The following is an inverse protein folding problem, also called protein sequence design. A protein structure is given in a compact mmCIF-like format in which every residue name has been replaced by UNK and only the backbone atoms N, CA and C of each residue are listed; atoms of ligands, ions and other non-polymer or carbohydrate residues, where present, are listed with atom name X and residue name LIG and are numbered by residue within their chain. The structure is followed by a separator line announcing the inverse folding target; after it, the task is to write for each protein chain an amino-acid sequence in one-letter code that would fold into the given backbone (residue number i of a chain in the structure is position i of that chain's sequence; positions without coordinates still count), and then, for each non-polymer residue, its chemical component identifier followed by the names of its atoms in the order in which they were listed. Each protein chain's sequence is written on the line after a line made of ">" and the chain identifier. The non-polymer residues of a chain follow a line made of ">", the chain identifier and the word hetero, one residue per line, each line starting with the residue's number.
data_IF_437643836522
#
_entry.id   IF_437643836522
#
_cell.length_a   1.000
_cell.length_b   1.000
_cell.length_c   1.000
_cell.angle_alpha   90.00
_cell.angle_beta   90.00
_cell.angle_gamma   90.00
#
_symmetry.space_group_name_H-M   'P 1'
#
loop_
_entity.id
_entity.type
_entity.pdbx_description
1 polymer ?
#
# COMPACT_ATOMS: atom_id res chain seq x y z
N UNK A 1 -0.43 21.13 14.54
CA UNK A 1 -1.02 21.47 15.59
C UNK A 1 -0.06 20.67 16.82
N UNK A 2 -0.52 21.04 17.74
CA UNK A 2 0.10 20.47 19.37
C UNK A 2 -1.66 20.50 20.38
N UNK A 3 -2.28 19.74 20.05
CA UNK A 3 -3.31 19.65 21.57
C UNK A 3 -2.51 19.44 22.58
N UNK A 4 -2.99 19.47 23.74
CA UNK A 4 -1.96 18.82 24.69
C UNK A 4 -2.10 16.98 24.64
N UNK A 5 -1.09 17.01 24.34
CA UNK A 5 -1.10 15.45 24.56
C UNK A 5 -1.25 14.75 25.63
N UNK A 6 -2.44 13.94 25.42
CA UNK A 6 -2.96 13.23 26.49
C UNK A 6 -2.75 11.28 26.06
N UNK A 7 -2.62 10.91 27.11
CA UNK A 7 -2.36 9.38 27.17
C UNK A 7 -4.23 8.75 26.49
N UNK A 8 -4.56 8.49 25.04
CA UNK A 8 -5.55 8.08 24.58
C UNK A 8 -5.82 6.32 24.96
N UNK A 9 -6.83 5.98 25.22
CA UNK A 9 -6.81 4.28 25.32
C UNK A 9 -7.74 3.98 24.03
N UNK A 10 -7.35 3.11 22.63
CA UNK A 10 -7.80 2.99 21.58
C UNK A 10 -8.35 1.45 21.48
N UNK A 11 -8.88 0.98 22.80
CA UNK A 11 -9.11 -0.21 23.40
C UNK A 11 -8.54 -1.27 24.13
N UNK A 12 -8.72 -2.25 24.00
CA UNK A 12 -8.12 -3.16 24.88
C UNK A 12 -7.40 -4.21 24.17
N UNK A 13 -6.48 -5.08 24.83
CA UNK A 13 -5.42 -5.92 23.72
C UNK A 13 -6.68 -7.37 23.69
N UNK A 14 -6.06 -8.53 23.41
CA UNK A 14 -6.54 -10.06 23.45
C UNK A 14 -6.15 -10.28 24.92
N UNK A 15 -5.89 -9.76 25.86
CA UNK A 15 -5.75 -10.00 27.46
C UNK A 15 -6.18 -8.74 28.18
N UNK A 16 -6.92 -8.14 27.68
CA UNK A 16 -8.04 -7.26 28.20
C UNK A 16 -7.08 -6.01 28.84
N UNK A 17 -5.78 -5.99 28.63
CA UNK A 17 -4.58 -4.84 28.73
C UNK A 17 -5.42 -3.62 27.80
N UNK A 18 -5.37 -2.14 28.67
CA UNK A 18 -5.83 -1.40 27.58
C UNK A 18 -4.62 -0.72 26.28
N UNK A 19 -4.88 -0.62 25.44
CA UNK A 19 -3.96 -0.26 24.21
C UNK A 19 -3.81 1.54 24.33
N UNK A 20 -2.92 2.01 25.08
CA UNK A 20 -2.24 3.17 25.15
C UNK A 20 -1.67 3.91 23.96
N UNK A 21 -1.85 5.12 23.93
CA UNK A 21 -1.36 6.04 22.92
C UNK A 21 -1.29 7.23 23.46
N UNK A 22 0.26 8.03 22.85
CA UNK A 22 0.49 9.40 23.13
C UNK A 22 0.02 10.45 21.87
N UNK A 23 -1.15 10.84 22.29
CA UNK A 23 -2.10 11.68 21.51
C UNK A 23 -3.12 12.75 21.80
N UNK A 24 -3.92 13.07 20.95
CA UNK A 24 -4.33 13.88 20.95
C UNK A 24 -6.09 13.80 19.70
N UNK A 25 -7.14 14.12 20.23
CA UNK A 25 -8.02 13.95 19.17
C UNK A 25 -8.51 15.93 18.24
N UNK A 26 -8.39 15.11 17.48
CA UNK A 26 -9.04 16.29 16.66
C UNK A 26 -10.09 17.31 16.51
N UNK A 27 -10.21 18.21 16.85
CA UNK A 27 -11.49 19.08 17.06
C UNK A 27 -12.26 18.97 15.81
N UNK A 28 -13.74 19.53 15.37
CA UNK A 28 -14.75 19.69 14.80
C UNK A 28 -13.85 20.57 13.54
N UNK A 29 -13.38 21.99 13.98
CA UNK A 29 -12.47 22.77 12.95
C UNK A 29 -11.45 22.46 12.91
N UNK A 30 -10.66 21.46 12.97
CA UNK A 30 -9.33 20.87 12.87
C UNK A 30 -9.20 19.36 11.70
N UNK A 31 -10.66 19.12 11.45
CA UNK A 31 -11.07 17.95 10.40
C UNK A 31 -11.12 18.01 9.18
N UNK A 32 -10.29 19.35 9.11
CA UNK A 32 -10.24 19.62 7.29
C UNK A 32 -8.60 19.98 7.31
N UNK A 33 -7.70 19.64 6.67
CA UNK A 33 -6.64 19.58 6.25
C UNK A 33 -6.31 20.11 4.57
N UNK A 34 -5.71 21.46 4.17
CA UNK A 34 -5.98 22.09 3.63
C UNK A 34 -4.63 22.56 3.01
N UNK A 35 -4.04 23.29 1.70
CA UNK A 35 -2.51 23.06 1.28
C UNK A 35 -2.23 24.75 1.31
N UNK A 36 -3.02 25.47 2.22
CA UNK A 36 -2.64 26.87 2.79
C UNK A 36 -1.47 26.97 3.42
N UNK A 37 -1.43 25.72 4.49
CA UNK A 37 -0.25 25.87 4.96
C UNK A 37 0.03 24.20 5.65
N UNK A 38 1.34 23.63 5.53
CA UNK A 38 2.07 22.85 5.66
C UNK A 38 1.18 22.70 7.45
N UNK A 39 0.80 20.83 7.70
CA UNK A 39 0.60 20.42 8.67
C UNK A 39 1.48 19.65 9.59
N UNK A 40 1.99 20.07 10.99
CA UNK A 40 2.83 19.68 11.84
C UNK A 40 2.20 18.90 12.92
N UNK A 41 2.58 17.05 12.90
CA UNK A 41 1.54 16.72 14.05
C UNK A 41 2.80 16.36 15.20
N UNK A 42 2.67 16.32 16.42
CA UNK A 42 3.55 16.38 17.12
C UNK A 42 2.59 14.87 18.30
N UNK A 43 2.98 13.47 18.42
CA UNK A 43 2.33 12.89 18.81
C UNK A 43 0.99 11.81 18.20
N UNK A 44 0.21 10.99 18.45
CA UNK A 44 -1.01 10.76 16.83
C UNK A 44 -2.10 11.97 17.34
N UNK A 45 -2.44 12.40 15.85
CA UNK A 45 -3.55 13.09 15.75
C UNK A 45 -4.97 12.22 15.60
N UNK A 46 -5.80 11.92 16.62
CA UNK A 46 -6.80 10.97 16.52
C UNK A 46 -8.55 11.78 15.95
N UNK A 47 -8.73 10.56 14.99
CA UNK A 47 -9.82 10.91 14.19
C UNK A 47 -11.13 10.71 15.01
N UNK A 48 -11.69 11.22 15.91
CA UNK A 48 -12.75 10.52 17.06
C UNK A 48 -13.99 9.39 16.37
N UNK A 49 -14.52 9.18 17.10
CA UNK A 49 -15.58 8.55 16.30
C UNK A 49 -16.87 8.99 15.39
N UNK A 50 -17.58 8.97 14.39
CA UNK A 50 -18.44 9.59 13.82
C UNK A 50 -17.85 10.99 13.36
N UNK A 51 -16.73 10.85 13.47
CA UNK A 51 -15.88 12.24 12.46
C UNK A 51 -15.43 11.83 10.91
N UNK A 52 -15.46 12.72 10.25
CA UNK A 52 -14.23 12.66 9.28
C UNK A 52 -12.99 13.65 8.99
N UNK A 53 -12.07 12.84 9.50
CA UNK A 53 -11.07 13.86 8.77
C UNK A 53 -10.86 13.74 7.18
N UNK A 54 -10.44 14.89 6.34
CA UNK A 54 -10.89 15.61 5.09
C UNK A 54 -9.27 16.43 4.91
N UNK A 55 -8.94 15.53 4.25
CA UNK A 55 -7.39 15.71 3.32
C UNK A 55 -7.61 16.62 2.35
N UNK A 56 -7.47 17.99 1.37
CA UNK A 56 -7.79 18.59 0.29
C UNK A 56 -6.79 18.24 -0.30
N UNK A 57 -6.38 18.24 -1.97
CA UNK A 57 -5.24 17.98 -2.42
C UNK A 57 -4.27 19.45 -2.27
N UNK A 58 -3.07 19.07 -2.57
CA UNK A 58 -1.84 19.74 -2.35
C UNK A 58 -1.78 19.79 -0.94
N UNK A 59 -2.33 19.48 0.09
CA UNK A 59 -1.82 19.33 1.46
C UNK A 59 -0.48 18.86 2.14
N UNK A 60 0.05 18.93 2.47
CA UNK A 60 1.31 18.71 3.04
C UNK A 60 1.32 18.20 4.36
N UNK A 61 1.62 17.29 5.11
CA UNK A 61 1.46 16.80 6.58
C UNK A 61 2.42 16.21 6.88
N UNK A 62 3.14 17.13 7.78
CA UNK A 62 4.86 16.13 8.19
C UNK A 62 4.51 15.92 10.18
N UNK A 63 5.59 14.68 10.08
CA UNK A 63 4.95 14.13 10.72
C UNK A 63 6.38 14.06 12.18
N UNK A 64 6.73 14.53 13.32
CA UNK A 64 7.78 14.76 14.60
C UNK A 64 7.96 12.82 14.45
N UNK A 65 9.16 12.73 15.02
CA UNK A 65 9.25 11.35 15.67
C UNK A 65 8.06 10.63 16.59
N UNK A 66 7.66 9.38 15.95
CA UNK A 66 6.98 8.61 16.80
C UNK A 66 5.44 9.24 16.94
N UNK A 67 5.41 10.01 15.58
CA UNK A 67 3.51 10.42 15.45
C UNK A 67 3.04 9.77 14.29
N UNK A 68 1.66 9.95 14.06
CA UNK A 68 0.78 9.74 13.44
C UNK A 68 -0.42 10.11 13.42
N UNK A 69 -1.15 9.68 12.17
CA UNK A 69 -2.59 9.41 12.36
C UNK A 69 -3.27 8.33 12.85
N UNK A 70 -4.22 8.54 13.42
CA UNK A 70 -5.62 7.26 13.89
C UNK A 70 -6.82 7.42 13.95
N UNK A 71 -7.65 6.40 13.24
CA UNK A 71 -8.68 6.69 13.16
C UNK A 71 -9.57 5.83 13.53
N UNK A 72 -10.17 6.48 14.55
CA UNK A 72 -10.97 5.62 15.69
C UNK A 72 -12.25 4.78 15.13
N UNK A 73 -12.76 3.89 15.99
CA UNK A 73 -14.31 2.94 15.48
C UNK A 73 -15.13 4.09 15.02
N UNK A 74 -15.81 3.41 13.63
CA UNK A 74 -16.59 4.47 13.37
C UNK A 74 -16.31 6.23 12.55
N UNK A 75 -15.24 6.28 12.70
CA UNK A 75 -14.22 7.23 12.58
C UNK A 75 -13.86 7.21 10.47
N UNK A 76 -13.52 8.35 9.95
CA UNK A 76 -13.17 7.70 8.51
C UNK A 76 -12.36 9.11 8.09
N UNK A 77 -11.60 8.96 7.08
CA UNK A 77 -10.67 9.47 6.44
C UNK A 77 -10.66 9.71 5.03
N UNK A 78 -10.72 10.84 4.50
CA UNK A 78 -11.39 10.99 3.06
C UNK A 78 -10.22 11.98 2.57
N UNK A 79 -8.50 11.37 1.78
CA UNK A 79 -7.66 11.84 1.32
C UNK A 79 -8.34 12.15 -0.09
N UNK A 80 -8.09 13.57 -0.43
CA UNK A 80 -8.31 14.10 -2.26
C UNK A 80 -7.18 14.89 -2.77
N UNK A 81 -6.58 13.95 -2.92
CA UNK A 81 -5.38 14.61 -4.08
C UNK A 81 -6.04 14.63 -5.50
N UNK A 82 -5.27 14.91 -6.07
CA UNK A 82 -5.63 15.33 -7.46
C UNK A 82 -4.14 15.41 -8.35
N UNK A 83 -4.40 14.76 -9.62
CA UNK A 83 -3.19 14.79 -10.43
C UNK A 83 -2.48 15.94 -10.50
N UNK A 84 -0.77 15.62 -10.48
CA UNK A 84 -0.05 16.76 -10.51
C UNK A 84 0.14 17.33 -11.77
N UNK A 85 -0.22 18.56 -12.32
CA UNK A 85 1.06 18.99 -13.53
C UNK A 85 2.13 19.11 -13.78
N UNK A 86 2.85 19.15 -12.48
CA UNK A 86 4.26 18.38 -12.07
C UNK A 86 4.57 17.66 -11.62
N UNK A 87 5.32 16.56 -12.08
CA UNK A 87 5.58 15.55 -11.33
C UNK A 87 6.21 15.24 -10.46
N UNK A 88 7.28 16.11 -10.17
CA UNK A 88 8.49 16.45 -9.81
C UNK A 88 7.94 16.98 -8.24
N UNK A 89 7.07 18.45 -8.53
CA UNK A 89 6.71 19.40 -7.46
C UNK A 89 5.30 18.70 -7.09
N UNK A 90 4.40 17.52 -7.34
CA UNK A 90 3.43 17.05 -6.81
C UNK A 90 2.18 17.67 -6.15
N UNK A 91 1.91 19.13 -6.73
CA UNK A 91 1.80 20.08 -6.14
C UNK A 91 0.28 19.83 -5.91
N UNK A 92 -0.72 18.92 -6.53
CA UNK A 92 -2.03 18.73 -6.57
C UNK A 92 -1.87 17.66 -5.29
N UNK A 93 -1.29 16.48 -5.44
CA UNK A 93 -1.22 15.22 -4.60
C UNK A 93 -1.05 16.03 -3.20
N UNK A 94 -1.44 14.92 -2.20
CA UNK A 94 -1.34 14.75 -1.00
C UNK A 94 -0.22 14.44 -0.18
N UNK A 95 0.69 15.12 0.23
CA UNK A 95 1.80 13.83 0.96
C UNK A 95 1.98 14.11 2.48
N UNK A 96 2.27 12.88 2.77
CA UNK A 96 2.19 12.57 4.44
C UNK A 96 4.32 11.84 4.34
N UNK A 97 4.60 12.71 5.46
CA UNK A 97 6.41 12.50 5.53
C UNK A 97 6.49 13.21 6.93
N UNK A 98 7.79 12.84 7.30
CA UNK A 98 8.21 13.33 8.05
C UNK A 98 8.45 14.84 8.22
N UNK A 99 8.54 15.50 9.10
CA UNK A 99 9.11 17.09 9.40
C UNK A 99 10.63 17.47 9.68
N UNK A 100 11.22 16.27 8.61
CA UNK A 100 12.60 16.41 9.09
C UNK A 100 12.77 16.57 7.25
N UNK A 101 12.35 17.63 7.04
CA UNK A 101 12.57 18.15 5.57
C UNK A 101 14.54 18.61 4.78
N UNK A 102 15.34 18.49 5.55
CA UNK A 102 16.56 18.63 4.99
C UNK A 102 16.68 17.07 3.83
N UNK A 103 17.68 17.51 3.10
CA UNK A 103 17.77 16.78 1.55
C UNK A 103 18.24 15.56 2.19
N UNK A 104 19.32 15.47 3.37
CA UNK A 104 19.75 14.72 4.02
C UNK A 104 18.64 13.21 4.65
N UNK A 105 17.54 13.69 4.89
CA UNK A 105 16.43 12.87 5.54
C UNK A 105 15.36 12.12 4.53
N UNK A 106 15.41 12.61 3.18
CA UNK A 106 14.38 12.96 2.12
C UNK A 106 14.08 11.29 2.06
N UNK A 107 14.70 10.42 2.19
CA UNK A 107 14.48 9.19 1.88
C UNK A 107 15.06 8.01 3.31
N UNK A 108 14.85 8.78 4.65
CA UNK A 108 15.61 7.95 5.57
C UNK A 108 13.92 6.91 5.85
N UNK A 109 13.83 5.99 6.07
CA UNK A 109 12.95 5.40 6.44
C UNK A 109 12.70 5.36 8.01
N UNK A 110 11.19 5.33 8.48
CA UNK A 110 11.25 5.43 9.74
C UNK A 110 11.59 6.34 10.76
N UNK A 111 11.22 7.41 10.53
CA UNK A 111 11.00 8.99 10.79
C UNK A 111 9.92 9.36 11.64
N UNK A 112 8.88 8.43 11.34
CA UNK A 112 7.54 8.63 11.82
C UNK A 112 6.95 7.49 12.29
N UNK A 113 6.06 7.17 12.93
CA UNK A 113 4.59 5.54 12.88
C UNK A 113 4.27 5.10 11.89
N UNK A 114 2.90 5.50 11.87
CA UNK A 114 2.32 5.27 10.89
C UNK A 114 1.06 5.94 10.63
N UNK A 115 -0.32 6.11 9.12
CA UNK A 115 -1.50 5.71 9.54
C UNK A 115 -1.82 4.85 9.95
N UNK A 116 -3.03 5.01 10.83
CA UNK A 116 -3.65 3.40 11.41
C UNK A 116 -4.98 3.69 11.09
N UNK A 117 -5.97 3.28 10.51
CA UNK A 117 -7.33 2.85 10.67
C UNK A 117 -7.39 1.42 11.46
N UNK A 118 -8.10 2.03 12.69
CA UNK A 118 -8.11 1.20 13.47
C UNK A 118 -9.86 0.36 13.47
N UNK A 119 -9.94 -0.63 13.85
CA UNK A 119 -10.89 -1.76 14.08
C UNK A 119 -12.56 -0.92 13.89
N UNK A 120 -13.11 -0.97 13.37
CA UNK A 120 -14.89 -0.54 13.14
C UNK A 120 -14.08 0.94 12.18
N UNK A 121 -13.26 1.47 12.22
CA UNK A 121 -13.25 2.91 11.32
C UNK A 121 -13.75 2.10 9.82
N UNK A 122 -14.09 3.48 8.79
CA UNK A 122 -15.15 3.26 7.88
C UNK A 122 -14.83 4.18 6.64
N UNK A 123 -15.21 3.39 5.56
CA UNK A 123 -15.56 4.35 4.08
C UNK A 123 -14.14 5.41 3.85
N UNK A 124 -12.75 5.19 4.52
CA UNK A 124 -11.70 5.46 4.02
C UNK A 124 -10.98 5.24 2.27
N UNK A 125 -11.00 6.27 1.67
CA UNK A 125 -10.74 7.12 0.36
C UNK A 125 -9.37 7.73 0.49
N UNK A 126 -8.25 7.23 -0.26
CA UNK A 126 -6.97 7.82 -0.29
C UNK A 126 -6.93 7.38 -1.91
N UNK A 127 -6.50 9.11 -2.77
CA UNK A 127 -6.78 9.42 -3.80
C UNK A 127 -5.34 10.50 -3.76
N UNK A 128 -4.39 10.09 -5.32
CA UNK A 128 -3.41 10.82 -5.17
C UNK A 128 -2.53 11.05 -3.71
N UNK A 129 -2.03 9.99 -3.38
CA UNK A 129 -1.57 10.56 -2.00
C UNK A 129 0.10 9.96 -1.90
N UNK A 130 0.74 10.43 -1.35
CA UNK A 130 2.02 9.63 -1.10
C UNK A 130 2.37 9.58 0.27
N UNK A 131 2.80 8.40 0.79
CA UNK A 131 3.05 8.62 2.31
C UNK A 131 4.75 7.89 2.01
N UNK A 132 5.02 8.37 2.48
CA UNK A 132 6.89 8.05 2.71
C UNK A 132 7.48 8.16 4.02
N UNK A 133 8.28 7.20 4.05
CA UNK A 133 9.68 7.50 5.47
C UNK A 133 9.00 7.35 6.76
N UNK A 134 7.59 6.15 7.00
CA UNK A 134 7.16 6.14 7.94
C UNK A 134 7.74 4.73 8.68
N UNK A 135 7.23 4.17 9.50
CA UNK A 135 7.30 2.92 10.27
C UNK A 135 6.63 1.68 9.99
N UNK A 136 5.29 2.04 9.43
CA UNK A 136 4.34 1.09 8.43
C UNK A 136 3.61 2.39 7.70
N UNK A 137 3.90 2.17 6.71
CA UNK A 137 3.17 3.52 5.55
C UNK A 137 1.33 3.60 6.33
N UNK A 138 1.03 2.47 6.00
CA UNK A 138 -0.62 2.32 6.53
C UNK A 138 -0.93 1.28 7.12
N UNK A 139 -1.58 1.24 8.05
CA UNK A 139 -2.03 0.30 8.88
C UNK A 139 -3.38 -0.13 8.95
N UNK A 140 -4.49 -0.78 8.55
CA UNK A 140 -5.71 -1.18 8.40
C UNK A 140 -5.82 -2.55 9.41
N UNK A 141 -6.45 -1.96 10.73
CA UNK A 141 -7.25 -3.34 11.71
C UNK A 141 -8.51 -3.63 11.28
N UNK A 142 -9.25 -4.99 10.23
CA UNK A 142 -10.47 -5.31 10.10
C UNK A 142 -11.32 -4.24 9.67
N UNK A 143 -12.02 -5.17 8.81
CA UNK A 143 -13.18 -4.29 7.65
C UNK A 143 -14.08 -4.01 9.00
N UNK A 144 -14.98 -3.17 7.76
CA UNK A 144 -16.38 -2.40 8.51
C UNK A 144 -17.59 -3.29 8.67
N UNK A 145 -17.53 -4.47 7.84
CA UNK A 145 -18.66 -5.47 7.77
C UNK A 145 -19.73 -4.96 6.59
N UNK A 146 -19.06 -3.79 6.27
CA UNK A 146 -19.98 -3.47 5.11
C UNK A 146 -19.99 -4.26 3.75
N UNK A 147 -20.72 -3.95 2.54
CA UNK A 147 -20.62 -4.93 0.92
C UNK A 147 -19.33 -3.71 0.06
N UNK A 148 -19.03 -2.66 0.65
CA UNK A 148 -18.28 -1.66 -0.49
C UNK A 148 -17.02 -1.38 0.53
N UNK A 149 -15.57 -1.76 -0.04
CA UNK A 149 -14.80 -1.46 0.10
C UNK A 149 -14.31 -0.76 1.51
N UNK A 150 -13.91 -1.41 2.69
CA UNK A 150 -13.51 -0.27 3.94
C UNK A 150 -12.47 0.56 3.23
N UNK A 151 -11.55 -0.17 2.88
CA UNK A 151 -10.56 1.66 1.83
C UNK A 151 -10.24 1.02 0.63
N UNK A 152 -10.62 2.29 0.13
CA UNK A 152 -10.15 2.35 -1.14
C UNK A 152 -8.92 3.32 -1.48
N UNK A 153 -8.02 3.00 -2.21
CA UNK A 153 -6.72 3.07 -2.57
C UNK A 153 -6.46 3.87 -4.13
N UNK A 154 -6.40 5.12 -4.41
CA UNK A 154 -5.96 5.05 -5.97
C UNK A 154 -5.23 6.03 -6.11
N UNK A 155 -4.27 5.73 -7.66
CA UNK A 155 -3.22 6.97 -7.59
C UNK A 155 -2.61 7.12 -6.85
N UNK A 156 -1.90 5.99 -6.25
CA UNK A 156 -1.22 6.82 -4.56
C UNK A 156 -0.32 6.09 -4.66
N UNK A 157 0.74 6.42 -3.97
CA UNK A 157 2.65 5.64 -3.46
C UNK A 157 2.24 5.90 -2.03
N UNK A 158 3.15 4.61 -1.79
CA UNK A 158 3.60 4.71 -0.30
C UNK A 158 5.26 3.63 -0.70
N UNK A 159 6.12 4.45 0.33
CA UNK A 159 7.36 3.79 -0.30
C UNK A 159 7.73 4.41 1.35
N UNK A 160 9.44 4.07 1.07
CA UNK A 160 10.57 4.05 2.40
C UNK A 160 9.97 3.90 3.66
N UNK A 161 9.17 2.97 4.34
CA UNK A 161 8.83 2.27 4.86
C UNK A 161 9.89 1.26 5.88
N UNK A 162 10.46 1.83 7.16
CA UNK A 162 11.45 0.89 7.72
C UNK A 162 11.13 -0.32 7.90
N UNK A 163 9.57 -0.57 7.80
CA UNK A 163 8.97 -2.43 8.48
C UNK A 163 8.29 -2.53 6.55
N UNK A 164 6.69 -1.91 7.00
CA UNK A 164 6.08 -2.46 6.26
C UNK A 164 5.52 -1.61 5.29
N UNK A 165 5.55 -1.28 3.97
CA UNK A 165 4.38 -0.49 3.13
C UNK A 165 2.87 -0.08 3.74
N UNK A 166 2.23 -1.36 3.10
CA UNK A 166 0.90 -1.10 4.01
C UNK A 166 0.48 -2.85 4.80
N UNK A 167 0.05 -2.54 5.69
CA UNK A 167 -0.14 -3.73 6.73
C UNK A 167 -1.88 -3.79 6.75
N UNK A 168 -2.31 -4.93 6.00
CA UNK A 168 -3.77 -4.89 6.84
C UNK A 168 -4.44 -6.31 7.21
N UNK A 169 -4.88 -6.04 8.38
CA UNK A 169 -5.75 -6.97 9.39
C UNK A 169 -7.24 -7.83 9.00
N UNK A 170 -7.75 -8.72 8.39
CA UNK A 170 -9.05 -8.68 8.39
C UNK A 170 -10.04 -7.76 7.39
N UNK A 171 -9.06 -7.07 6.33
CA UNK A 171 -9.28 -5.55 6.04
C UNK A 171 -9.74 -5.95 4.81
N UNK A 172 -10.82 -4.69 4.49
CA UNK A 172 -11.36 -4.86 2.87
C UNK A 172 -10.87 -3.93 1.82
N UNK A 173 -10.25 -3.81 0.62
CA UNK A 173 -9.26 -3.10 0.30
C UNK A 173 -9.32 -2.95 -1.51
N UNK A 174 -9.82 -2.21 -1.82
CA UNK A 174 -9.47 -1.93 -3.05
C UNK A 174 -8.47 -1.09 -3.42
N UNK A 175 -7.44 -1.50 -4.50
CA UNK A 175 -6.17 -1.00 -4.60
C UNK A 175 -6.12 -0.58 -6.18
N UNK A 176 -6.50 0.67 -6.76
CA UNK A 176 -6.12 0.92 -8.46
C UNK A 176 -4.85 1.78 -8.75
N UNK A 177 -4.14 1.90 -9.62
CA UNK A 177 -2.67 2.78 -9.83
C UNK A 177 -1.99 2.75 -8.34
N UNK A 178 -1.38 1.62 -7.64
CA UNK A 178 -1.02 1.67 -6.47
C UNK A 178 0.27 0.94 -6.58
N UNK A 179 1.29 1.92 -5.98
CA UNK A 179 2.99 1.79 -5.99
C UNK A 179 3.07 1.56 -4.95
N UNK A 180 3.83 0.52 -4.30
CA UNK A 180 4.33 0.24 -3.06
C UNK A 180 5.74 -0.39 -2.65
N UNK A 181 6.79 0.69 -2.65
CA UNK A 181 7.74 0.43 -2.70
C UNK A 181 9.04 0.48 -1.65
N UNK A 182 10.04 -0.21 -1.97
CA UNK A 182 11.31 0.26 -0.46
C UNK A 182 10.70 0.44 0.91
N UNK A 183 10.62 -0.89 1.50
CA UNK A 183 9.99 -1.71 2.71
C UNK A 183 11.15 -2.53 3.43
N UNK A 184 11.47 -2.25 4.32
CA UNK A 184 12.15 -2.93 5.42
C UNK A 184 12.20 -4.24 5.73
N UNK A 185 10.76 -4.87 5.55
CA UNK A 185 10.30 -6.40 5.41
C UNK A 185 9.48 -6.25 4.26
N UNK A 186 8.55 -6.09 3.71
CA UNK A 186 7.58 -6.19 2.83
C UNK A 186 6.83 -5.32 2.18
N UNK A 187 6.26 -4.80 0.88
CA UNK A 187 5.66 -3.82 0.25
C UNK A 187 4.66 -4.04 0.69
N UNK A 188 3.50 -5.24 0.99
CA UNK A 188 2.61 -5.40 1.31
C UNK A 188 2.23 -6.81 2.56
N UNK A 189 1.62 -6.31 3.21
CA UNK A 189 1.22 -7.68 4.48
C UNK A 189 -0.52 -7.50 4.52
N UNK A 190 -0.92 -8.66 3.61
CA UNK A 190 -2.33 -9.22 3.96
C UNK A 190 -2.40 -10.29 5.11
N UNK A 191 -3.01 -9.79 6.27
CA UNK A 191 -2.88 -10.64 7.41
C UNK A 191 -4.19 -11.22 7.54
N UNK A 192 -4.62 -12.59 8.44
CA UNK A 192 -5.77 -12.85 9.24
C UNK A 192 -6.63 -12.42 7.98
N UNK A 193 -6.67 -13.30 6.73
CA UNK A 193 -7.89 -13.17 5.89
C UNK A 193 -7.77 -11.59 5.92
N UNK A 194 -9.61 -11.74 4.88
CA UNK A 194 -10.00 -9.80 4.16
C UNK A 194 -10.60 -10.49 3.03
N UNK A 195 -10.62 -9.24 2.54
CA UNK A 195 -10.61 -9.12 1.09
C UNK A 195 -10.35 -8.32 0.48
N UNK A 196 -9.78 -8.49 -0.44
CA UNK A 196 -8.72 -7.71 -1.28
C UNK A 196 -8.49 -7.54 -2.90
N UNK A 197 -8.74 -6.61 -3.48
CA UNK A 197 -8.70 -6.44 -5.30
C UNK A 197 -7.65 -5.58 -5.51
N UNK A 198 -6.72 -5.77 -6.09
CA UNK A 198 -5.46 -4.56 -6.78
C UNK A 198 -5.39 -4.57 -7.94
N UNK A 199 -5.75 -3.60 -9.19
CA UNK A 199 -5.87 -3.40 -10.35
C UNK A 199 -4.95 -2.64 -10.63
N UNK A 200 -4.02 -2.78 -11.38
CA UNK A 200 -2.39 -1.70 -12.20
C UNK A 200 -1.96 -1.52 -11.14
N UNK A 201 -1.09 -2.06 -9.91
CA UNK A 201 -0.51 -2.26 -8.97
C UNK A 201 1.24 -2.49 -9.32
N UNK A 202 1.75 -2.11 -8.64
CA UNK A 202 3.53 -2.39 -8.65
C UNK A 202 3.74 -2.17 -6.99
N UNK A 203 3.55 -3.67 -6.80
CA UNK A 203 4.50 -3.43 -5.25
C UNK A 203 6.28 -4.19 -5.85
N UNK A 204 6.95 -3.07 -5.55
CA UNK A 204 8.57 -3.33 -5.95
C UNK A 204 9.23 -2.90 -5.01
N UNK A 205 9.75 -4.51 -4.28
CA UNK A 205 10.90 -3.71 -3.24
C UNK A 205 12.40 -4.13 -3.21
N UNK A 206 12.85 -3.28 -3.31
CA UNK A 206 14.49 -2.93 -4.18
C UNK A 206 15.43 -2.82 -2.97
N UNK A 207 14.97 -3.13 -1.65
CA UNK A 207 15.28 -2.77 -0.19
C UNK A 207 16.80 -3.06 -0.16
N UNK A 208 17.55 -2.11 0.12
CA UNK A 208 19.22 -2.10 -0.11
C UNK A 208 19.25 -2.09 1.55
N UNK A 209 19.22 -1.19 2.34
CA UNK A 209 19.70 -0.52 4.04
C UNK A 209 19.86 -1.92 4.65
N UNK A 210 19.47 -2.98 4.43
CA UNK A 210 19.79 -3.90 5.17
C UNK A 210 19.23 -5.35 4.57
N UNK A 211 19.57 -6.46 5.22
CA UNK A 211 18.88 -7.90 4.85
C UNK A 211 17.63 -7.81 5.44
N UNK A 212 16.90 -8.19 3.93
CA UNK A 212 15.30 -8.98 4.23
C UNK A 212 15.32 -9.93 3.64
N UNK A 213 14.35 -10.70 4.58
CA UNK A 213 14.06 -12.31 4.16
C UNK A 213 13.01 -12.56 3.95
N UNK A 214 11.69 -11.03 3.89
CA UNK A 214 10.38 -11.43 3.94
C UNK A 214 10.18 -11.17 2.10
N UNK A 215 9.02 -11.78 1.38
CA UNK A 215 9.15 -11.25 0.10
C UNK A 215 7.70 -10.18 0.17
N UNK A 216 8.15 -9.73 -1.25
CA UNK A 216 7.34 -8.31 -1.28
C UNK A 216 5.98 -8.02 -1.04
N UNK A 217 5.24 -9.26 -1.24
CA UNK A 217 3.97 -9.31 -0.97
C UNK A 217 4.13 -10.42 -0.31
N UNK A 218 3.11 -10.62 1.37
CA UNK A 218 2.51 -11.61 1.81
C UNK A 218 0.84 -11.85 1.78
N UNK A 219 0.52 -12.75 1.87
CA UNK A 219 -0.60 -12.98 1.66
C UNK A 219 -1.14 -14.13 2.90
N UNK A 220 -1.96 -14.06 3.72
CA UNK A 220 -2.21 -14.98 4.82
C UNK A 220 -3.69 -14.82 5.42
N UNK A 221 -4.24 -16.00 5.93
CA UNK A 221 -5.26 -16.24 6.44
C UNK A 221 -5.14 -16.24 7.76
N UNK A 222 -3.99 -16.66 8.74
CA UNK A 222 -3.30 -16.95 9.96
C UNK A 222 -2.89 -15.36 10.58
N UNK A 223 -2.72 -15.59 12.07
CA UNK A 223 -1.97 -14.90 12.58
C UNK A 223 -1.48 -15.22 13.85
N UNK A 224 -0.51 -15.68 13.99
CA UNK A 224 1.05 -16.12 14.72
C UNK A 224 0.15 -17.26 14.84
N UNK A 225 -0.17 -18.94 15.43
CA UNK A 225 -0.33 -20.25 15.89
C UNK A 225 -1.85 -20.66 16.29
N UNK A 226 -2.23 -19.39 16.20
CA UNK A 226 -3.64 -19.98 16.40
C UNK A 226 -4.80 -19.08 16.00
N UNK A 227 -4.87 -18.14 15.60
CA UNK A 227 -6.04 -17.29 14.78
C UNK A 227 -5.98 -17.32 13.27
N UNK A 228 -7.17 -17.95 13.11
CA UNK A 228 -7.09 -17.69 11.76
C UNK A 228 -8.62 -17.38 11.14
N UNK A 229 -8.68 -16.65 10.12
CA UNK A 229 -9.83 -16.23 8.97
C UNK A 229 -9.93 -16.47 7.69
N UNK A 230 -11.26 -15.88 7.10
CA UNK A 230 -11.49 -16.39 6.00
C UNK A 230 -10.63 -15.03 4.63
N UNK A 231 -9.85 -15.86 3.88
CA UNK A 231 -9.67 -14.96 3.03
C UNK A 231 -10.40 -15.09 1.76
N UNK A 232 -11.57 -14.22 1.58
CA UNK A 232 -12.52 -14.46 0.90
C UNK A 232 -12.17 -14.18 -0.58
N UNK A 233 -11.23 -12.59 -0.79
CA UNK A 233 -10.59 -13.02 -1.88
C UNK A 233 -9.14 -12.54 -1.38
N UNK A 234 -8.03 -12.24 -2.45
CA UNK A 234 -6.98 -11.72 -3.17
C UNK A 234 -6.89 -11.60 -4.34
N UNK A 235 -7.14 -10.83 -5.12
CA UNK A 235 -7.28 -10.89 -6.23
C UNK A 235 -6.06 -9.26 -6.73
N UNK A 236 -5.28 -10.25 -7.91
CA UNK A 236 -4.51 -9.16 -8.65
C UNK A 236 -4.66 -9.34 -10.13
N UNK A 237 -5.09 -7.84 -10.42
CA UNK A 237 -5.13 -8.19 -12.23
C UNK A 237 -4.12 -6.63 -12.50
N UNK A 238 -3.37 -6.96 -13.85
CA UNK A 238 -1.98 -6.36 -14.12
C UNK A 238 -1.29 -5.62 -13.03
N UNK A 239 -0.89 -6.98 -12.57
CA UNK A 239 -0.02 -6.17 -11.17
C UNK A 239 1.45 -6.68 -11.72
N UNK A 240 2.54 -5.98 -11.13
CA UNK A 240 3.86 -6.49 -11.08
C UNK A 240 3.58 -6.34 -9.35
N UNK A 241 5.01 -7.70 -9.35
CA UNK A 241 5.51 -8.05 -8.04
C UNK A 241 6.83 -8.56 -8.26
N UNK A 242 7.48 -7.76 -7.85
CA UNK A 242 8.91 -7.52 -8.32
C UNK A 242 9.64 -6.90 -6.81
N UNK A 243 10.82 -7.74 -7.04
CA UNK A 243 11.97 -7.06 -6.06
C UNK A 243 13.64 -7.99 -6.14
N UNK A 244 14.51 -7.83 -4.84
CA UNK A 244 16.12 -8.37 -4.65
C UNK A 244 15.53 -9.95 -4.56
N UNK A 245 14.76 -10.66 -3.68
CA UNK A 245 14.61 -11.88 -3.48
C UNK A 245 14.54 -12.25 -4.70
N UNK A 246 14.55 -14.05 -4.20
CA UNK A 246 14.05 -15.11 -5.43
C UNK A 246 13.07 -14.99 -5.50
N UNK A 247 11.85 -15.11 -4.25
CA UNK A 247 10.57 -14.74 -4.39
C UNK A 247 9.84 -13.81 -3.58
N UNK A 248 9.44 -13.38 -4.62
CA UNK A 248 8.80 -12.19 -4.13
C UNK A 248 7.04 -12.08 -3.59
N UNK A 249 6.50 -12.59 -3.50
CA UNK A 249 5.35 -13.11 -2.80
C UNK A 249 5.01 -14.43 -1.79
N UNK A 250 4.43 -14.49 -1.13
CA UNK A 250 4.65 -15.78 -0.41
C UNK A 250 3.31 -15.83 0.74
N UNK A 251 2.87 -16.89 0.66
CA UNK A 251 1.38 -17.37 1.61
C UNK A 251 1.79 -18.41 2.72
N UNK A 252 1.06 -18.24 3.73
CA UNK A 252 0.68 -18.65 5.67
C UNK A 252 -0.87 -18.67 5.20
N UNK A 253 -1.36 -20.39 4.92
CA UNK A 253 -2.44 -20.91 4.66
C UNK A 253 -2.55 -21.58 6.08
N UNK A 254 -3.95 -21.35 7.08
CA UNK A 254 -4.56 -22.42 7.58
C UNK A 254 -5.65 -23.27 7.13
N UNK A 255 -5.99 -24.27 7.19
CA UNK A 255 -6.52 -25.28 6.12
C UNK A 255 -8.06 -25.19 6.66
N UNK A 256 -8.55 -24.61 8.11
CA UNK A 256 -9.49 -24.59 8.91
C UNK A 256 -10.83 -22.89 8.17
N UNK A 257 -9.57 -22.19 7.60
CA UNK A 257 -10.45 -20.94 7.07
C UNK A 257 -10.43 -20.93 5.46
N UNK A 258 -11.26 -20.08 4.68
CA UNK A 258 -11.34 -20.35 3.03
C UNK A 258 -9.51 -19.47 3.03
N UNK A 259 -8.94 -19.75 1.77
CA UNK A 259 -7.82 -18.70 1.07
C UNK A 259 -8.14 -19.22 -0.12
N UNK A 260 -8.75 -18.03 -0.42
CA UNK A 260 -8.76 -17.98 -1.93
C UNK A 260 -8.01 -16.50 -2.70
N UNK A 261 -7.20 -17.06 -3.60
CA UNK A 261 -6.24 -15.70 -4.35
C UNK A 261 -6.18 -16.25 -5.92
N UNK A 262 -6.00 -14.71 -6.56
CA UNK A 262 -6.06 -14.98 -7.79
C UNK A 262 -5.03 -14.16 -8.55
N UNK A 263 -4.03 -14.60 -9.39
CA UNK A 263 -3.09 -13.53 -10.36
C UNK A 263 -3.08 -13.35 -11.61
N UNK A 264 -4.08 -12.22 -11.83
CA UNK A 264 -4.38 -12.35 -13.87
C UNK A 264 -3.77 -10.50 -14.56
N UNK A 265 -2.94 -11.65 -15.09
CA UNK A 265 -1.98 -10.86 -15.94
C UNK A 265 -1.20 -10.20 -15.22
N UNK A 266 -0.17 -10.51 -14.52
CA UNK A 266 0.96 -10.40 -13.70
C UNK A 266 2.17 -10.30 -14.27
N UNK A 267 2.95 -9.65 -13.73
CA UNK A 267 4.58 -10.07 -13.76
C UNK A 267 5.11 -10.15 -12.49
N UNK A 268 5.22 -11.41 -12.13
CA UNK A 268 5.90 -11.93 -10.84
C UNK A 268 6.97 -12.46 -10.55
N UNK A 269 7.88 -12.23 -9.28
CA UNK A 269 9.12 -13.04 -9.42
C UNK A 269 9.09 -14.27 -8.17
N UNK A 270 9.36 -15.44 -8.93
CA UNK A 270 9.46 -16.61 -8.20
C UNK A 270 10.11 -17.26 -9.05
N UNK A 271 11.74 -17.31 -9.03
CA UNK A 271 13.14 -17.36 -8.94
C UNK A 271 13.51 -18.71 -7.71
N UNK A 272 12.77 -19.75 -8.19
CA UNK A 272 13.25 -21.18 -7.10
C UNK A 272 14.42 -21.99 -7.78
N UNK A 273 15.86 -21.61 -7.44
CA UNK A 273 17.07 -22.62 -8.19
C UNK A 273 17.09 -23.54 -7.55
N UNK A 274 16.25 -23.68 -6.01
CA UNK A 274 16.54 -25.05 -5.51
C UNK A 274 14.94 -26.09 -5.27
N UNK A 275 14.14 -25.80 -5.82
CA UNK A 275 12.58 -26.59 -6.17
C UNK A 275 12.06 -26.45 -4.89
N UNK A 276 12.19 -25.33 -3.98
CA UNK A 276 11.21 -25.43 -3.01
C UNK A 276 9.88 -25.29 -3.09
N UNK A 277 9.52 -24.91 -4.09
CA UNK A 277 8.01 -24.43 -4.42
C UNK A 277 7.29 -25.60 -5.72
N UNK A 278 8.21 -26.67 -5.97
CA UNK A 278 7.75 -27.40 -6.39
C UNK A 278 6.63 -28.12 -6.47
N UNK A 279 6.87 -28.44 -4.68
CA UNK A 279 5.57 -29.68 -4.22
C UNK A 279 4.52 -28.84 -3.45
N UNK A 280 4.79 -27.30 -3.69
CA UNK A 280 3.37 -26.61 -2.75
C UNK A 280 2.47 -26.06 -4.14
N UNK A 281 1.14 -26.65 -3.78
CA UNK A 281 0.07 -26.42 -4.59
C UNK A 281 -0.33 -24.77 -4.74
N UNK A 282 -0.20 -24.03 -3.88
CA UNK A 282 -0.03 -22.93 -3.79
C UNK A 282 0.70 -22.11 -4.64
N UNK A 283 1.77 -22.40 -5.25
CA UNK A 283 2.99 -22.26 -6.34
C UNK A 283 2.58 -22.83 -8.17
N UNK A 284 1.54 -23.78 -7.67
CA UNK A 284 0.82 -24.40 -8.82
C UNK A 284 1.00 -23.43 -10.24
N UNK A 285 1.89 -22.44 -11.11
CA UNK A 285 1.38 -21.72 -12.01
C UNK A 285 0.50 -22.28 -13.11
N UNK A 286 0.39 -23.77 -13.20
CA UNK A 286 0.13 -24.42 -14.32
C UNK A 286 -1.66 -24.52 -13.80
N UNK A 287 -1.90 -23.74 -12.53
CA UNK A 287 -3.20 -23.80 -12.57
C UNK A 287 -4.04 -22.32 -12.50
N UNK A 288 -4.79 -22.08 -14.04
CA UNK A 288 -5.36 -21.06 -13.76
C UNK A 288 -6.59 -20.31 -13.62
N UNK A 289 -6.54 -21.17 -12.25
CA UNK A 289 -7.78 -20.48 -11.52
C UNK A 289 -6.93 -19.76 -10.51
N UNK A 290 -5.58 -20.21 -10.28
CA UNK A 290 -4.60 -19.35 -9.58
C UNK A 290 -3.76 -18.32 -10.32
N UNK A 291 -3.43 -18.63 -11.44
CA UNK A 291 -2.50 -17.81 -12.12
C UNK A 291 -3.12 -17.84 -13.54
N UNK A 292 -3.71 -16.73 -14.39
CA UNK A 292 -3.85 -16.68 -15.60
C UNK A 292 -3.44 -15.79 -16.11
N UNK A 293 -2.80 -15.80 -16.89
CA UNK A 293 -1.94 -15.24 -18.12
C UNK A 293 -0.64 -14.18 -17.15
N UNK A 294 0.27 -14.94 -16.30
CA UNK A 294 1.35 -14.49 -15.71
C UNK A 294 2.53 -14.65 -16.31
N UNK A 295 3.47 -13.82 -16.01
CA UNK A 295 5.04 -13.65 -16.77
C UNK A 295 5.75 -13.82 -15.38
N UNK A 296 6.73 -14.77 -15.52
CA UNK A 296 7.48 -15.31 -14.27
C UNK A 296 9.09 -14.78 -14.82
N UNK A 297 9.57 -14.52 -13.80
CA UNK A 297 10.96 -14.26 -13.62
C UNK A 297 11.83 -13.24 -14.89
N UNK A 298 10.49 -12.86 -15.53
CA UNK A 298 11.17 -11.82 -16.42
C UNK A 298 11.59 -10.70 -15.52
N UNK A 299 12.52 -9.39 -16.43
CA UNK A 299 12.80 -8.45 -15.50
C UNK A 299 11.84 -7.22 -16.08
N UNK A 300 11.20 -6.24 -14.93
CA UNK A 300 9.86 -5.51 -15.65
C UNK A 300 10.62 -4.20 -16.33
N UNK A 301 12.53 -3.64 -16.31
CA UNK A 301 13.11 -2.85 -16.72
C UNK A 301 12.26 -1.36 -16.28
N UNK A 302 12.44 -1.51 -14.83
CA UNK A 302 12.23 0.06 -14.48
C UNK A 302 13.09 1.28 -14.71
N UNK A 303 12.58 2.20 -14.62
CA UNK A 303 13.77 3.25 -14.59
C UNK A 303 14.91 3.64 -13.94
N UNK A 304 14.11 3.74 -12.57
CA UNK A 304 15.45 3.77 -11.39
C UNK A 304 14.63 3.25 -10.16
N UNK A 305 15.16 2.18 -10.24
CA UNK A 305 14.94 1.36 -8.35
C UNK A 305 15.22 2.34 -7.36
N UNK A 306 16.11 2.78 -7.28
CA UNK A 306 16.89 3.46 -6.01
C UNK A 306 16.36 4.94 -5.74
N UNK A 307 15.57 5.56 -6.55
CA UNK A 307 14.90 6.64 -6.28
C UNK A 307 13.46 6.40 -6.68
N UNK A 308 12.80 5.07 -6.42
CA UNK A 308 11.32 4.77 -6.94
C UNK A 308 11.02 5.41 -8.12
N UNK A 309 11.65 5.32 -9.04
CA UNK A 309 10.71 5.49 -10.76
C UNK A 309 10.00 4.43 -11.21
N UNK A 310 9.13 4.31 -10.73
CA UNK A 310 9.03 2.81 -11.09
C UNK A 310 7.89 2.63 -12.92
N UNK A 311 7.95 3.27 -13.58
CA UNK A 311 7.95 3.70 -14.70
C UNK A 311 8.42 2.52 -15.41
N UNK A 312 7.94 2.22 -16.52
CA UNK A 312 8.89 0.84 -17.25
C UNK A 312 9.03 1.19 -18.49
N UNK A 313 10.13 0.68 -19.06
CA UNK A 313 10.68 0.55 -20.33
C UNK A 313 10.00 -0.01 -21.57
N UNK A 314 9.68 0.48 -23.07
CA UNK A 314 8.91 -0.01 -24.21
C UNK A 314 9.37 -1.43 -24.20
N UNK A 315 10.93 -1.85 -23.97
CA UNK A 315 11.12 -3.50 -24.26
C UNK A 315 10.73 -3.93 -22.94
N UNK A 316 10.08 -3.18 -22.00
CA UNK A 316 9.68 -4.69 -20.65
C UNK A 316 8.76 -5.50 -21.01
N UNK A 317 8.72 -6.49 -20.32
CA UNK A 317 8.16 -7.86 -21.08
C UNK A 317 6.55 -7.68 -20.01
N UNK A 318 6.13 -6.61 -19.46
CA UNK A 318 5.20 -6.24 -18.78
C UNK A 318 4.13 -5.06 -20.17
N UNK A 319 4.86 -4.92 -21.36
CA UNK A 319 4.86 -4.02 -21.85
C UNK A 319 3.32 -4.51 -22.94
N UNK A 320 2.07 -3.83 -23.16
CA UNK A 320 0.93 -4.37 -23.97
C UNK A 320 0.57 -6.17 -23.74
N UNK A 321 0.70 -5.97 -22.23
CA UNK A 321 0.66 -7.70 -21.74
C UNK A 321 -0.34 -7.07 -20.52
N UNK A 322 -1.41 -6.08 -20.28
CA UNK A 322 -2.18 -6.17 -19.87
C UNK A 322 -3.59 -6.46 -19.98
N UNK A 323 -4.44 -7.16 -18.65
CA UNK A 323 -5.82 -7.45 -19.52
C UNK A 323 -7.24 -6.23 -19.74
N UNK A 324 -7.08 -6.40 -20.82
CA UNK A 324 -8.14 -5.09 -21.85
C UNK A 324 -9.45 -5.00 -20.46
N UNK A 325 -9.93 -5.80 -20.01
CA UNK A 325 -11.38 -5.31 -18.86
C UNK A 325 -10.97 -4.99 -17.74
N UNK A 326 -9.52 -5.28 -17.33
CA UNK A 326 -9.40 -4.43 -16.48
C UNK A 326 -8.74 -2.75 -16.52
N UNK A 327 -8.17 -2.88 -17.89
CA UNK A 327 -7.63 -1.52 -18.20
C UNK A 327 -9.16 -0.55 -18.17
N UNK A 328 -9.75 -1.03 -18.97
CA UNK A 328 -11.19 -0.41 -18.50
C UNK A 328 -12.08 0.32 -17.72
N UNK A 329 -11.75 -0.31 -16.43
CA UNK A 329 -11.88 -0.14 -15.15
C UNK A 329 -11.25 0.81 -14.97
N UNK A 330 -9.68 1.03 -15.29
CA UNK A 330 -8.83 1.99 -14.66
C UNK A 330 -7.89 2.38 -16.27
N UNK A 331 -8.90 3.28 -16.68
CA UNK A 331 -8.45 3.52 -18.05
C UNK A 331 -7.37 4.97 -18.05
N UNK A 332 -6.88 5.39 -16.74
CA UNK A 332 -6.06 6.15 -16.89
C UNK A 332 -4.70 5.46 -16.16
N UNK A 333 -3.48 5.79 -16.20
CA UNK A 333 -2.29 5.28 -15.08
C UNK A 333 -2.50 5.96 -13.98
N UNK A 334 -1.27 5.85 -13.22
CA UNK A 334 -1.09 7.02 -12.41
C UNK A 334 -0.01 8.05 -12.40
N UNK A 335 0.02 8.65 -13.65
CA UNK A 335 0.27 9.63 -14.11
C UNK A 335 -0.31 10.45 -15.34
N UNK A 336 -1.82 9.87 -15.40
CA UNK A 336 -2.91 10.44 -16.27
C UNK A 336 -2.86 9.75 -17.40
N UNK A 337 -2.17 8.61 -17.72
CA UNK A 337 -2.02 8.43 -19.42
C UNK A 337 -2.75 7.41 -19.63
N UNK A 338 -3.40 7.49 -20.96
CA UNK A 338 -4.79 6.74 -21.19
C UNK A 338 -3.82 5.16 -21.52
N UNK A 339 -4.27 4.06 -20.90
CA UNK A 339 -4.21 2.63 -21.33
C UNK A 339 -5.49 1.94 -21.64
N UNK A 340 -6.10 2.90 -22.18
CA UNK A 340 -7.60 1.86 -23.32
C UNK A 340 -6.99 0.99 -24.12
N UNK A 341 -5.79 1.38 -24.68
CA UNK A 341 -5.48 0.52 -25.89
C UNK A 341 -3.88 -0.10 -26.00
N UNK A 342 -4.24 -1.72 -25.61
CA UNK A 342 -2.75 -2.14 -25.67
C UNK A 342 -2.36 -1.72 -23.70
N UNK A 343 -3.20 -2.08 -23.26
CA UNK A 343 -2.54 -1.60 -21.90
C UNK A 343 -1.22 -2.29 -21.45
N UNK A 344 -0.60 -1.75 -20.94
CA UNK A 344 0.68 -2.19 -19.48
C UNK A 344 0.05 -2.90 -18.22
N UNK A 345 1.48 -3.64 -18.02
CA UNK A 345 1.07 -4.30 -16.62
C UNK A 345 1.53 -3.51 -15.29
N UNK A 346 0.97 -3.12 -14.57
CA UNK A 346 1.44 -2.43 -12.91
C UNK A 346 0.32 -1.22 -13.69
N UNK A 347 1.50 -0.19 -12.59
CA UNK A 347 0.65 1.36 -12.50
C UNK A 347 1.04 2.05 -13.25
N UNK A 348 1.92 1.98 -13.98
CA UNK A 348 2.70 3.08 -15.05
C UNK A 348 2.24 2.25 -16.82
N UNK A 349 1.66 3.18 -17.45
CA UNK A 349 2.20 2.56 -18.94
C UNK A 349 3.50 2.86 -19.03
N UNK A 350 4.03 2.29 -20.18
CA UNK A 350 5.61 2.58 -20.92
C UNK A 350 5.66 3.96 -21.17
N UNK A 351 6.88 3.98 -20.82
CA UNK A 351 7.76 5.31 -21.95
C UNK A 351 9.03 5.13 -21.91
N UNK A 352 9.20 6.19 -23.01
CA UNK A 352 10.98 6.24 -23.76
C UNK A 352 11.91 6.74 -22.49
N UNK A 353 12.68 5.57 -22.35
CA UNK A 353 13.95 5.78 -21.34
C UNK A 353 14.86 6.93 -21.98
N UNK A 354 15.48 7.96 -21.46
CA UNK A 354 16.46 8.73 -21.84
C UNK A 354 17.94 8.37 -22.59
N UNK A 355 17.98 7.38 -21.86
CA UNK A 355 19.43 6.62 -22.58
C UNK A 355 18.84 5.79 -23.47
N UNK A 356 17.24 5.78 -24.36
CA UNK A 356 17.07 4.81 -25.46
C UNK A 356 16.88 5.67 -26.63
N UNK A 357 17.78 6.90 -26.82
CA UNK A 357 17.46 7.52 -28.15
C UNK A 357 19.39 7.59 -28.80
#
# INVERSE_FOLDING_TARGET
>A
MTGEVETLQLGTDPNGDPILIEGFFLEDNELTFTNEKPYVIYGFAAVGSNKTLTVNAGARVHFHANSGIIVADQGSMQVNGELSTDPELLENEVIFESDRLETAYSNIPGQWSTIWLTAGSTNHNFNYTTIKNGTVGLLMDSNDGGEDPTLTIRNSQIYNSSNIGLLSRTGSILGENLVIAEAGQSAMVLELGGSYEFNHATFANYWSRSFRQTPAVVISNTFGETLAANLDQANFSNCIIYGRNDVEFGFSKADEAAFNFNFKNCLLRANDPNGNLEDDPLYNFSDLALYESVILNEQPLFLDTDTNKLQISLESPASAQGDQATANLVPLDLIGTNRTTNPDIGAYETIMFPDEN
#
